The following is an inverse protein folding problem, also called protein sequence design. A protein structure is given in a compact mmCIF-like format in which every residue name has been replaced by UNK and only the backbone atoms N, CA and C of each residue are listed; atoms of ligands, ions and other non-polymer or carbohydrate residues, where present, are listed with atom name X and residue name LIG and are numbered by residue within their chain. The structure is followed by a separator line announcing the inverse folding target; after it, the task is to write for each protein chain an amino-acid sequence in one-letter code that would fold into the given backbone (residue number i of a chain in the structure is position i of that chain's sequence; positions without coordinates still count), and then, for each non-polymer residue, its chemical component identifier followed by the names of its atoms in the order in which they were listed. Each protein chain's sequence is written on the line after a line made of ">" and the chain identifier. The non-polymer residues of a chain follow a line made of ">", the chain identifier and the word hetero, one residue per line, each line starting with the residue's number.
data_IF_492197005422
#
_entry.id   IF_492197005422
#
_cell.length_a   1.000
_cell.length_b   1.000
_cell.length_c   1.000
_cell.angle_alpha   90.00
_cell.angle_beta   90.00
_cell.angle_gamma   90.00
#
_symmetry.space_group_name_H-M   'P 1'
#
loop_
_entity.id
_entity.type
_entity.pdbx_description
1 polymer ?
#
# COMPACT_ATOMS: atom_id res chain seq x y z
N UNK A 1 8.81 6.75 -27.64
CA UNK A 1 7.47 6.20 -27.31
C UNK A 1 7.79 5.70 -26.39
N UNK A 2 7.09 5.75 -25.11
CA UNK A 2 7.08 4.54 -23.78
C UNK A 2 6.24 3.49 -24.38
N UNK A 3 6.39 2.50 -24.26
CA UNK A 3 5.46 1.17 -24.42
C UNK A 3 4.74 1.72 -23.55
N UNK A 4 3.00 0.57 -24.32
CA UNK A 4 1.79 0.67 -23.38
C UNK A 4 2.57 -0.59 -21.89
N UNK A 5 2.22 0.12 -20.63
CA UNK A 5 2.58 -0.39 -19.22
C UNK A 5 2.13 -1.85 -19.90
N UNK A 6 3.02 -2.77 -19.84
CA UNK A 6 3.06 -4.29 -20.40
C UNK A 6 3.12 -4.68 -18.65
N UNK A 7 1.81 -5.34 -18.29
CA UNK A 7 2.30 -6.39 -17.17
C UNK A 7 3.18 -7.15 -17.27
N UNK A 8 3.78 -7.93 -18.41
CA UNK A 8 4.07 -8.76 -18.27
C UNK A 8 5.86 -8.38 -18.51
N UNK A 9 6.09 -7.19 -18.63
CA UNK A 9 7.73 -6.67 -18.26
C UNK A 9 8.10 -5.87 -16.79
N UNK A 10 7.43 -5.70 -15.44
CA UNK A 10 7.66 -5.01 -14.36
C UNK A 10 8.51 -5.84 -14.09
N UNK A 11 9.79 -5.53 -13.33
CA UNK A 11 10.03 -6.10 -12.05
C UNK A 11 9.03 -6.15 -10.79
N UNK A 12 9.16 -7.23 -10.26
CA UNK A 12 8.52 -8.34 -9.21
C UNK A 12 8.84 -7.34 -7.88
N UNK A 13 7.85 -7.56 -7.29
CA UNK A 13 8.34 -7.08 -6.06
C UNK A 13 9.18 -8.19 -5.32
N UNK A 14 9.12 -9.64 -5.83
CA UNK A 14 10.26 -10.47 -5.12
C UNK A 14 11.47 -10.16 -5.45
N UNK A 15 11.84 -10.05 -6.71
CA UNK A 15 13.12 -9.72 -7.38
C UNK A 15 13.66 -8.39 -6.45
N UNK A 16 12.69 -7.28 -5.99
CA UNK A 16 13.84 -6.16 -5.32
C UNK A 16 13.63 -6.34 -4.07
N UNK A 17 12.80 -7.09 -3.20
CA UNK A 17 13.14 -8.01 -2.05
C UNK A 17 13.96 -8.60 -1.95
N UNK A 18 14.40 -9.10 -2.85
CA UNK A 18 15.43 -10.33 -2.58
C UNK A 18 16.80 -9.70 -2.95
N UNK A 19 16.67 -8.51 -3.19
CA UNK A 19 18.00 -7.46 -3.51
C UNK A 19 18.28 -6.97 -2.55
N UNK A 20 17.35 -5.71 -2.21
CA UNK A 20 17.43 -4.77 -1.70
C UNK A 20 16.46 -4.25 0.17
N UNK A 21 16.29 -3.67 0.68
CA UNK A 21 15.43 -3.28 1.33
C UNK A 21 14.75 -2.59 0.93
N UNK A 22 12.77 -2.82 0.49
CA UNK A 22 12.23 -1.63 0.06
C UNK A 22 11.63 -0.80 0.73
N UNK A 23 11.72 -0.06 0.26
CA UNK A 23 10.68 1.47 1.49
C UNK A 23 9.73 1.93 0.41
N UNK A 24 8.26 1.46 0.73
CA UNK A 24 7.26 1.81 0.10
C UNK A 24 5.93 2.49 0.33
N UNK A 25 5.41 3.71 -0.11
CA UNK A 25 4.94 4.64 0.76
C UNK A 25 3.46 4.06 0.44
N UNK A 26 2.45 4.09 1.03
CA UNK A 26 1.23 3.95 0.84
C UNK A 26 0.20 5.00 0.04
N UNK A 27 -0.59 5.06 -0.85
CA UNK A 27 -0.79 5.49 -1.33
C UNK A 27 -2.37 4.92 -1.54
N UNK A 28 -3.15 5.85 -2.07
CA UNK A 28 -4.71 5.46 -2.42
C UNK A 28 -5.47 5.94 -3.72
N UNK A 29 -4.77 6.12 -4.61
CA UNK A 29 -5.01 6.99 -6.26
C UNK A 29 -4.26 6.87 -7.01
N UNK A 30 -4.87 6.87 -8.25
CA UNK A 30 -3.55 7.14 -9.17
C UNK A 30 -2.59 8.17 -9.19
N UNK A 31 -3.40 9.45 -8.66
CA UNK A 31 -2.27 10.70 -7.87
C UNK A 31 -1.14 10.50 -7.30
N UNK A 32 -1.65 9.83 -5.96
CA UNK A 32 -0.25 9.31 -5.33
C UNK A 32 0.55 8.35 -5.83
N UNK A 33 -0.13 7.41 -6.41
CA UNK A 33 1.23 6.38 -6.86
C UNK A 33 2.00 6.84 -8.18
N UNK A 34 1.41 8.29 -8.71
CA UNK A 34 1.98 8.90 -9.73
C UNK A 34 3.11 10.13 -8.71
N UNK A 35 2.66 10.88 -7.57
CA UNK A 35 3.43 11.24 -7.14
C UNK A 35 4.95 10.50 -6.50
N UNK A 36 4.14 9.04 -5.66
CA UNK A 36 5.55 8.13 -5.02
C UNK A 36 6.26 8.03 -6.09
N UNK A 37 6.08 7.58 -7.66
CA UNK A 37 6.70 7.37 -8.57
C UNK A 37 7.98 8.34 -9.16
N UNK A 38 7.28 10.05 -8.93
CA UNK A 38 8.35 11.07 -9.32
C UNK A 38 9.19 11.13 -8.22
N UNK A 39 8.39 10.68 -6.79
CA UNK A 39 9.71 10.65 -5.55
C UNK A 39 10.85 9.73 -5.76
N UNK A 40 10.88 8.96 -6.85
CA UNK A 40 12.00 7.93 -7.26
C UNK A 40 11.82 6.56 -6.20
N UNK A 41 10.32 6.42 -5.30
CA UNK A 41 10.18 4.85 -4.78
C UNK A 41 10.34 3.89 -5.66
N UNK A 42 10.65 2.68 -5.11
CA UNK A 42 10.73 1.45 -5.89
C UNK A 42 9.22 0.36 -5.74
N UNK A 43 8.73 0.69 -4.93
CA UNK A 43 6.76 0.24 -4.83
C UNK A 43 6.36 0.97 -3.88
N UNK A 44 5.20 0.64 -4.00
CA UNK A 44 3.81 1.40 -3.37
C UNK A 44 3.06 0.16 -3.17
N UNK A 45 2.38 0.89 -1.62
CA UNK A 45 1.13 0.16 -0.75
C UNK A 45 0.11 1.05 -0.84
N UNK A 46 -0.95 0.40 -1.37
CA UNK A 46 -2.57 0.94 -1.68
C UNK A 46 -3.10 0.37 -0.41
N UNK A 47 -2.99 1.85 0.49
CA UNK A 47 -3.53 1.52 2.05
C UNK A 47 -5.14 1.33 1.78
N UNK A 48 -5.64 0.92 2.60
CA UNK A 48 -7.21 0.38 2.85
C UNK A 48 -7.82 1.77 3.89
N UNK A 49 -7.07 2.02 4.60
CA UNK A 49 -7.59 3.29 5.21
C UNK A 49 -7.69 4.52 4.64
N UNK A 50 -6.23 4.62 3.80
CA UNK A 50 -6.24 5.91 3.18
C UNK A 50 -7.47 5.89 1.94
N UNK A 51 -7.87 4.59 1.46
CA UNK A 51 -8.68 4.89 0.44
C UNK A 51 -9.89 5.19 1.05
N UNK A 52 -10.28 4.77 2.62
CA UNK A 52 -11.69 4.84 2.76
C UNK A 52 -11.62 6.47 3.66
N UNK A 53 -10.05 7.29 3.54
CA UNK A 53 -10.50 8.44 4.04
C UNK A 53 -10.31 9.67 2.91
N UNK A 54 -10.11 9.33 1.75
CA UNK A 54 -10.20 9.50 -0.06
C UNK A 54 -11.32 9.64 -0.43
N UNK A 55 -11.85 8.13 -0.65
CA UNK A 55 -13.02 8.15 -1.68
C UNK A 55 -14.38 7.81 -0.74
N UNK A 56 -14.23 7.72 0.82
CA UNK A 56 -15.48 7.75 1.47
C UNK A 56 -15.69 9.03 2.37
N UNK A 57 -14.73 9.69 2.80
CA UNK A 57 -14.46 10.74 3.73
C UNK A 57 -14.70 10.16 5.19
N UNK A 58 -14.40 8.74 5.20
CA UNK A 58 -14.65 8.03 6.62
C UNK A 58 -13.33 7.75 6.89
N UNK A 59 -13.24 7.41 8.73
CA UNK A 59 -11.60 6.60 8.95
C UNK A 59 -11.72 5.15 8.73
N UNK A 60 -10.57 4.68 8.56
CA UNK A 60 -10.53 2.86 8.53
C UNK A 60 -10.89 2.21 10.10
N UNK A 61 -12.11 1.68 9.35
CA UNK A 61 -13.15 0.51 10.30
C UNK A 61 -13.42 -0.37 9.86
N UNK A 62 -13.23 -0.45 8.27
CA UNK A 62 -13.82 -1.71 7.68
C UNK A 62 -14.68 -1.09 6.53
N UNK A 63 -15.17 -0.20 6.01
CA UNK A 63 -16.06 0.14 5.20
C UNK A 63 -15.85 -0.40 4.11
N UNK A 64 -14.63 -0.45 3.79
CA UNK A 64 -13.96 -0.19 2.29
C UNK A 64 -14.36 -1.77 1.56
N UNK A 65 -15.09 -1.90 0.84
CA UNK A 65 -15.67 -3.10 0.42
C UNK A 65 -14.38 -3.50 -0.95
N UNK A 66 -14.29 -5.03 -0.87
CA UNK A 66 -13.44 -5.80 -2.14
C UNK A 66 -13.47 -5.58 -3.35
N UNK A 67 -15.19 -4.95 -3.62
CA UNK A 67 -14.92 -4.14 -5.14
C UNK A 67 -14.07 -2.49 -5.09
N UNK A 68 -14.40 -1.84 -4.43
CA UNK A 68 -13.82 -0.53 -4.45
C UNK A 68 -12.37 -0.73 -4.45
N UNK A 69 -11.64 -1.92 -3.80
CA UNK A 69 -10.48 -2.16 -3.10
C UNK A 69 -9.49 -2.51 -4.99
N UNK A 70 -10.50 -3.37 -5.24
CA UNK A 70 -9.66 -3.99 -6.60
C UNK A 70 -9.90 -3.47 -7.95
N UNK A 71 -11.32 -2.29 -7.67
CA UNK A 71 -11.08 -0.83 -8.91
C UNK A 71 -9.62 -0.01 -8.76
N UNK A 72 -9.65 -0.36 -7.80
CA UNK A 72 -8.49 1.06 -7.32
C UNK A 72 -7.05 0.37 -7.74
N UNK A 73 -6.96 -1.03 -7.76
CA UNK A 73 -5.72 -2.16 -7.51
C UNK A 73 -5.40 -1.83 -8.71
N UNK A 74 -6.54 -2.14 -10.07
CA UNK A 74 -6.35 -2.03 -11.33
C UNK A 74 -6.15 -0.63 -11.96
N UNK A 75 -6.56 0.30 -11.52
CA UNK A 75 -6.09 1.81 -12.18
C UNK A 75 -5.02 2.18 -12.01
N UNK A 76 -4.57 1.76 -10.39
CA UNK A 76 -3.12 2.03 -10.14
C UNK A 76 -2.29 1.31 -11.27
N UNK A 77 -2.45 -0.24 -11.13
CA UNK A 77 -1.17 -1.03 -11.84
C UNK A 77 -1.55 -0.76 -13.36
N UNK A 78 -2.35 -0.52 -14.09
CA UNK A 78 -2.53 0.91 -15.42
C UNK A 78 -2.11 1.75 -15.78
N UNK A 79 -1.72 2.31 -14.48
CA UNK A 79 -1.00 3.82 -14.39
C UNK A 79 0.14 4.08 -14.48
N UNK A 80 0.92 2.97 -12.89
CA UNK A 80 2.22 3.00 -12.32
C UNK A 80 2.87 1.94 -13.09
N UNK A 81 4.48 2.14 -13.15
CA UNK A 81 5.29 1.29 -13.42
C UNK A 81 5.37 0.44 -11.94
N UNK A 82 5.26 1.01 -10.87
CA UNK A 82 5.91 0.20 -10.07
C UNK A 82 4.84 -0.87 -9.17
N UNK A 83 5.87 -1.73 -8.63
CA UNK A 83 5.37 -2.94 -7.95
C UNK A 83 4.18 -2.19 -6.65
N UNK A 84 2.66 -2.62 -7.05
CA UNK A 84 1.71 -2.53 -6.43
C UNK A 84 1.62 -3.26 -4.94
N UNK A 85 1.77 -3.24 -3.85
CA UNK A 85 0.97 -4.25 -2.84
C UNK A 85 0.26 -3.91 -2.32
N UNK A 86 -1.30 -4.17 -1.79
CA UNK A 86 -2.40 -3.85 -1.82
C UNK A 86 -2.42 -4.64 -0.37
N UNK A 87 -3.42 -3.79 0.58
CA UNK A 87 -3.79 -3.97 2.23
C UNK A 87 -4.68 -4.48 1.56
N UNK A 88 -5.61 -5.99 2.11
CA UNK A 88 -6.63 -6.35 1.13
C UNK A 88 -6.98 -6.81 2.82
N UNK A 89 -7.13 -6.39 4.34
CA UNK A 89 -7.42 -6.06 4.86
C UNK A 89 -7.70 -7.72 5.50
N UNK A 90 -8.49 -8.02 5.69
CA UNK A 90 -8.74 -9.41 6.31
C UNK A 90 -9.52 -10.34 5.69
N UNK A 91 -9.62 -9.83 3.88
CA UNK A 91 -9.94 -10.24 2.87
C UNK A 91 -11.34 -10.10 2.54
N UNK A 92 -11.76 -8.54 3.28
CA UNK A 92 -13.30 -8.42 2.82
C UNK A 92 -14.29 -9.49 3.19
N UNK A 93 -14.29 -10.04 4.18
CA UNK A 93 -15.42 -11.37 4.60
C UNK A 93 -14.36 -12.27 5.90
N UNK A 94 -15.56 -13.16 6.75
CA UNK A 94 -15.05 -14.01 7.78
C UNK A 94 -14.69 -15.41 6.90
N UNK A 95 -15.22 -15.80 5.73
CA UNK A 95 -15.03 -16.90 4.99
C UNK A 95 -13.61 -16.54 4.58
N UNK A 96 -12.63 -18.45 4.76
CA UNK A 96 -11.58 -18.54 3.49
C UNK A 96 -11.58 -18.09 2.51
N UNK A 97 -13.05 -18.18 1.73
CA UNK A 97 -13.18 -18.00 0.45
C UNK A 97 -13.40 -16.64 -0.35
N UNK A 98 -13.66 -15.63 1.05
CA UNK A 98 -13.85 -14.25 0.28
C UNK A 98 -12.43 -13.45 -0.02
N UNK A 99 -11.84 -13.99 1.15
CA UNK A 99 -9.88 -14.13 1.02
C UNK A 99 -9.74 -14.57 -0.41
N UNK A 100 -9.85 -15.93 -0.79
CA UNK A 100 -9.77 -16.88 -2.01
C UNK A 100 -9.90 -15.51 -3.17
N UNK A 101 -11.45 -15.21 -3.14
CA UNK A 101 -11.57 -14.72 -4.07
C UNK A 101 -10.87 -13.39 -3.95
N UNK A 102 -10.82 -12.15 -3.39
CA UNK A 102 -10.68 -10.97 -3.04
C UNK A 102 -8.82 -11.30 -3.54
N UNK A 103 -7.89 -12.28 -2.99
CA UNK A 103 -6.36 -12.49 -3.60
C UNK A 103 -6.59 -12.65 -5.17
N UNK A 104 -7.65 -13.41 -5.40
CA UNK A 104 -7.47 -13.76 -7.12
C UNK A 104 -7.46 -12.90 -8.02
N UNK A 105 -8.74 -12.09 -7.58
CA UNK A 105 -9.15 -11.01 -8.36
C UNK A 105 -7.81 -9.65 -7.99
N UNK A 106 -7.31 -9.41 -7.03
CA UNK A 106 -6.13 -8.57 -7.13
C UNK A 106 -5.04 -8.75 -7.68
N UNK A 107 -4.39 -10.63 -8.14
CA UNK A 107 -3.44 -10.58 -8.30
C UNK A 107 -3.65 -10.62 -10.08
N UNK A 108 -4.95 -10.89 -10.56
CA UNK A 108 -5.47 -10.86 -11.85
C UNK A 108 -5.51 -8.85 -12.20
N UNK A 109 -6.15 -8.19 -11.18
CA UNK A 109 -5.44 -7.08 -11.41
C UNK A 109 -4.17 -6.05 -11.60
N UNK A 110 -2.87 -7.00 -10.98
CA UNK A 110 -1.92 -6.73 -11.20
C UNK A 110 -1.17 -6.29 -10.20
N UNK A 111 -1.68 -6.57 -8.96
CA UNK A 111 -0.97 -6.85 -7.66
C UNK A 111 0.33 -7.39 -7.48
N UNK A 112 1.47 -7.38 -7.12
CA UNK A 112 2.47 -7.63 -6.97
C UNK A 112 2.53 -8.48 -5.40
N UNK A 113 2.29 -7.91 -4.86
CA UNK A 113 1.16 -8.83 -3.43
C UNK A 113 0.15 -8.27 -2.85
N UNK A 114 0.02 -8.98 -1.85
CA UNK A 114 -1.68 -8.66 -1.05
C UNK A 114 -1.50 -8.96 0.80
N UNK A 115 -1.74 -7.82 1.36
CA UNK A 115 -1.55 -8.27 2.99
C UNK A 115 -3.16 -9.12 3.32
N UNK A 116 -2.87 -10.21 4.26
CA UNK A 116 -3.78 -10.55 5.13
C UNK A 116 -4.22 -10.15 6.47
N UNK A 117 -4.71 -9.32 7.32
CA UNK A 117 -4.47 -9.98 8.54
C UNK A 117 -5.45 -10.45 9.05
N UNK A 118 -5.61 -10.84 10.77
CA UNK A 118 -6.05 -11.56 11.55
C UNK A 118 -7.49 -10.46 11.98
N UNK A 119 -7.54 -9.77 11.76
CA UNK A 119 -8.88 -8.56 12.32
C UNK A 119 -10.39 -9.45 12.40
N UNK A 120 -11.18 -9.23 13.45
CA UNK A 120 -12.05 -9.59 13.00
C UNK A 120 -13.19 -8.33 13.48
N UNK A 121 -14.22 -8.19 12.22
CA UNK A 121 -15.57 -7.37 12.66
C UNK A 121 -14.67 -5.54 12.14
N UNK A 122 -15.30 -4.19 13.22
CA UNK A 122 -14.70 -3.44 13.73
C UNK A 122 -13.46 -3.24 13.58
N UNK A 123 -12.84 -2.65 12.54
CA UNK A 123 -10.98 -2.22 12.36
C UNK A 123 -11.32 -0.87 13.60
N UNK A 124 -10.21 -0.84 14.31
CA UNK A 124 -10.07 0.83 14.81
C UNK A 124 -8.09 0.60 15.67
N UNK A 125 -7.12 0.33 14.57
CA UNK A 125 -6.05 0.76 14.78
C UNK A 125 -5.32 2.27 14.97
N UNK A 126 -6.72 3.23 14.86
CA UNK A 126 -5.71 4.18 15.42
C UNK A 126 -6.18 4.73 16.70
N UNK A 127 -5.66 5.13 17.85
CA UNK A 127 -5.21 5.75 18.90
C UNK A 127 -7.05 6.22 19.65
N UNK A 128 -7.27 6.88 18.63
CA UNK A 128 -8.61 7.66 18.51
C UNK A 128 -9.97 6.52 19.07
N UNK A 129 -9.54 5.29 18.56
CA UNK A 129 -11.06 4.44 18.96
C UNK A 129 -10.59 3.39 19.74
N UNK A 130 -9.28 3.61 20.59
CA UNK A 130 -9.09 3.26 22.34
C UNK A 130 -9.94 3.74 23.21
N UNK A 131 -9.29 4.90 23.17
CA UNK A 131 -10.47 5.91 24.13
C UNK A 131 -11.91 6.15 24.32
N UNK A 132 -12.53 5.12 22.99
CA UNK A 132 -14.18 5.27 23.29
C UNK A 132 -14.50 3.48 23.98
N UNK A 133 -13.65 3.28 24.69
CA UNK A 133 -14.10 2.04 24.97
C UNK A 133 -14.11 1.04 24.05
N UNK A 134 -14.17 0.93 22.70
CA UNK A 134 -14.23 -0.22 21.77
C UNK A 134 -13.34 -1.08 22.10
N UNK A 135 -13.76 -2.62 21.62
CA UNK A 135 -12.52 -3.31 21.95
C UNK A 135 -12.39 -3.89 20.42
N UNK A 136 -11.68 -3.96 19.22
CA UNK A 136 -11.03 -4.73 18.23
C UNK A 136 -11.00 -5.93 18.78
N UNK A 137 -11.59 -6.62 17.81
CA UNK A 137 -11.26 -8.79 17.87
C UNK A 137 -10.77 -9.00 16.59
N UNK A 138 -10.05 -9.95 16.92
CA UNK A 138 -9.09 -10.82 15.90
C UNK A 138 -9.34 -12.30 16.10
N UNK A 139 -9.25 -12.76 14.92
CA UNK A 139 -9.74 -14.36 14.35
C UNK A 139 -8.77 -15.10 15.61
N UNK A 140 -9.34 -16.30 15.51
CA UNK A 140 -9.28 -17.66 16.33
C UNK A 140 -7.60 -17.58 15.36
N UNK A 141 -6.59 -18.67 16.14
CA UNK A 141 -5.48 -19.32 14.85
C UNK A 141 -5.82 -19.88 13.64
N UNK A 142 -6.79 -20.60 14.02
CA UNK A 142 -6.77 -21.75 12.87
C UNK A 142 -7.55 -21.37 12.03
N UNK A 143 -8.45 -20.16 11.67
CA UNK A 143 -9.50 -19.21 11.01
C UNK A 143 -8.50 -18.57 10.47
N UNK A 144 -7.45 -17.75 11.17
CA UNK A 144 -6.34 -17.12 10.34
C UNK A 144 -5.61 -17.37 9.68
N UNK A 145 -5.24 -18.58 9.82
CA UNK A 145 -4.18 -19.96 9.24
C UNK A 145 -4.78 -20.41 8.14
N UNK A 146 -6.39 -21.09 8.18
CA UNK A 146 -7.34 -21.23 6.76
C UNK A 146 -7.25 -20.07 5.97
N UNK A 147 -7.41 -18.70 6.15
CA UNK A 147 -7.50 -17.72 5.59
C UNK A 147 -6.16 -17.22 4.63
N UNK A 148 -4.32 -17.21 5.43
CA UNK A 148 -3.51 -17.23 4.56
C UNK A 148 -3.62 -18.69 4.28
N UNK A 149 -3.50 -20.02 3.89
CA UNK A 149 -4.09 -20.75 2.61
C UNK A 149 -4.80 -20.68 1.58
N UNK A 150 -5.57 -20.27 2.59
CA UNK A 150 -6.66 -19.77 0.78
C UNK A 150 -6.45 -18.06 -0.03
N UNK A 151 -5.41 -17.31 0.63
CA UNK A 151 -4.86 -16.14 0.36
C UNK A 151 -3.45 -16.97 -1.14
N UNK A 152 -2.34 -18.21 -0.20
CA UNK A 152 -1.54 -18.88 -1.19
C UNK A 152 -2.14 -19.04 -2.10
N UNK A 153 -3.27 -20.24 -1.96
CA UNK A 153 -3.63 -20.74 -3.25
C UNK A 153 -4.25 -19.86 -4.44
N UNK A 154 -4.86 -18.57 -3.97
CA UNK A 154 -5.50 -18.10 -4.72
C UNK A 154 -4.85 -17.34 -6.00
N UNK A 155 -2.90 -17.03 -5.34
CA UNK A 155 -1.99 -16.30 -6.05
C UNK A 155 -1.13 -17.34 -6.68
N UNK A 156 -1.79 -18.36 -6.66
CA UNK A 156 -0.56 -19.71 -6.99
C UNK A 156 -0.34 -19.59 -8.85
N UNK A 157 0.69 -19.67 -9.54
CA UNK A 157 1.66 -19.42 -10.60
C UNK A 157 0.66 -18.11 -10.74
N UNK A 158 1.08 -16.93 -9.79
CA UNK A 158 1.19 -15.57 -10.48
C UNK A 158 2.53 -14.85 -9.79
N UNK A 159 3.01 -13.85 -10.02
CA UNK A 159 4.07 -13.07 -9.54
C UNK A 159 3.45 -12.46 -7.91
N UNK A 160 2.35 -12.53 -8.06
CA UNK A 160 1.85 -11.56 -6.16
C UNK A 160 2.14 -12.63 -5.27
N UNK A 161 2.69 -12.19 -4.25
CA UNK A 161 2.99 -12.74 -2.50
C UNK A 161 2.06 -12.42 -1.89
N UNK A 162 2.09 -12.90 -0.86
CA UNK A 162 1.11 -13.17 0.41
C UNK A 162 1.75 -12.91 1.53
N UNK A 163 1.44 -11.67 2.06
CA UNK A 163 2.41 -11.20 3.01
C UNK A 163 1.16 -10.94 4.38
N UNK A 164 1.25 -12.34 5.42
CA UNK A 164 0.82 -12.18 6.67
C UNK A 164 0.63 -11.43 7.48
N UNK A 165 -0.01 -10.84 8.01
CA UNK A 165 -0.51 -9.91 9.15
C UNK A 165 -0.66 -10.32 10.13
N UNK A 166 -0.85 -9.61 11.42
CA UNK A 166 -1.34 -10.08 12.72
C UNK A 166 -1.22 -9.39 13.84
N UNK A 167 -2.18 -8.83 14.42
CA UNK A 167 -2.38 -8.26 15.68
C UNK A 167 -2.34 -8.97 16.88
N UNK A 168 -2.30 -9.43 17.22
CA UNK A 168 -2.17 -11.02 17.90
C UNK A 168 -1.27 -10.44 19.08
N UNK A 169 -0.19 -9.50 18.56
CA UNK A 169 0.60 -9.19 19.90
C UNK A 169 0.01 -8.41 21.27
N UNK A 170 -1.08 -7.29 20.57
CA UNK A 170 -2.41 -7.20 21.39
C UNK A 170 -2.79 -7.74 22.21
N UNK A 171 -3.77 -8.92 21.99
CA UNK A 171 -4.78 -9.80 21.81
C UNK A 171 -4.15 -10.83 23.09
N UNK A 172 -2.93 -11.59 22.62
CA UNK A 172 -2.05 -12.97 23.11
C UNK A 172 -1.29 -12.49 23.09
N UNK A 173 -0.14 -11.51 23.21
CA UNK A 173 1.04 -11.40 23.35
C UNK A 173 2.02 -11.73 22.65
N UNK A 174 2.71 -11.48 22.31
CA UNK A 174 4.20 -11.09 21.59
C UNK A 174 4.78 -12.68 21.13
N UNK A 175 4.85 -13.55 21.90
CA UNK A 175 4.81 -15.05 21.20
C UNK A 175 4.21 -15.69 20.51
N UNK A 176 2.36 -15.45 21.02
CA UNK A 176 1.66 -16.10 19.87
C UNK A 176 1.85 -15.56 18.78
N UNK A 177 1.70 -14.08 18.69
CA UNK A 177 2.34 -13.18 17.51
C UNK A 177 3.35 -14.20 16.38
N UNK A 178 4.29 -14.32 17.34
CA UNK A 178 5.48 -14.86 16.25
C UNK A 178 4.87 -16.50 15.86
N UNK A 179 4.24 -17.23 16.67
CA UNK A 179 3.65 -18.51 16.35
C UNK A 179 2.93 -18.46 15.29
N UNK A 180 2.02 -17.15 15.10
CA UNK A 180 1.15 -16.97 14.07
C UNK A 180 2.06 -17.16 12.96
N UNK A 181 2.75 -16.68 12.85
CA UNK A 181 3.72 -15.77 11.54
C UNK A 181 4.24 -17.05 11.03
N UNK A 182 5.05 -17.74 11.73
CA UNK A 182 5.71 -19.56 11.80
C UNK A 182 5.12 -20.12 10.73
N UNK A 183 3.50 -20.61 11.34
CA UNK A 183 2.69 -21.50 11.34
C UNK A 183 2.21 -20.43 9.61
N UNK A 184 1.98 -19.56 9.62
CA UNK A 184 1.46 -18.98 8.02
C UNK A 184 2.44 -18.58 6.94
N UNK A 185 4.52 -18.82 7.25
CA UNK A 185 4.91 -18.93 6.65
C UNK A 185 5.15 -20.44 5.80
N UNK A 186 5.16 -21.82 6.88
CA UNK A 186 5.13 -23.10 6.93
C UNK A 186 3.67 -23.20 5.62
N UNK A 187 2.81 -22.22 5.98
CA UNK A 187 1.84 -22.46 5.07
C UNK A 187 2.16 -21.98 3.78
N UNK A 188 3.05 -21.49 3.24
CA UNK A 188 3.74 -20.27 1.86
C UNK A 188 3.74 -19.06 1.71
N UNK A 189 2.79 -18.90 3.23
CA UNK A 189 2.80 -16.79 3.48
C UNK A 189 4.50 -16.51 2.69
N UNK A 190 4.69 -15.38 1.77
CA UNK A 190 6.26 -14.99 1.41
C UNK A 190 6.76 -14.14 2.06
N UNK A 191 5.88 -13.36 3.15
CA UNK A 191 6.53 -12.48 3.96
C UNK A 191 5.03 -12.77 5.33
N UNK A 192 6.25 -11.67 6.05
CA UNK A 192 5.49 -11.69 7.52
C UNK A 192 5.18 -10.63 8.28
N UNK A 193 4.11 -9.95 8.90
CA UNK A 193 4.41 -8.93 9.66
C UNK A 193 3.31 -8.69 10.97
N UNK A 194 3.92 -8.42 11.47
CA UNK A 194 3.87 -8.16 13.03
C UNK A 194 3.63 -6.56 13.47
N UNK A 195 2.16 -6.38 13.78
CA UNK A 195 1.67 -5.28 14.23
C UNK A 195 2.44 -4.57 15.35
N UNK A 196 2.18 -3.52 16.01
CA UNK A 196 2.91 -3.04 16.91
C UNK A 196 4.43 -3.53 17.56
N UNK A 197 5.08 -3.53 16.65
CA UNK A 197 6.48 -3.32 16.81
C UNK A 197 7.01 -2.04 16.89
N UNK A 198 7.92 -1.44 17.45
CA UNK A 198 8.16 -0.15 17.53
C UNK A 198 9.95 -0.35 18.03
N UNK A 199 10.85 -1.08 18.18
CA UNK A 199 11.99 -1.08 18.28
C UNK A 199 12.73 -1.98 17.90
N UNK A 200 13.91 -1.98 18.25
CA UNK A 200 15.11 -3.13 17.26
C UNK A 200 14.71 -4.44 18.06
N UNK A 201 14.70 -4.59 19.15
CA UNK A 201 14.75 -5.81 20.10
C UNK A 201 13.41 -6.66 19.74
N UNK A 202 12.38 -6.18 19.48
CA UNK A 202 11.13 -6.73 18.90
C UNK A 202 11.69 -7.30 17.34
N UNK A 203 12.31 -6.63 16.61
CA UNK A 203 12.61 -6.76 15.40
C UNK A 203 13.56 -8.23 15.43
N UNK A 204 14.74 -8.03 16.36
CA UNK A 204 15.23 -9.16 16.55
C UNK A 204 14.47 -10.25 17.00
N UNK A 205 13.69 -10.40 18.14
CA UNK A 205 13.04 -11.60 18.57
C UNK A 205 12.00 -12.06 17.47
N UNK A 206 11.70 -11.28 16.23
CA UNK A 206 11.04 -11.91 14.93
C UNK A 206 11.73 -12.47 14.13
N UNK A 207 13.14 -12.16 13.93
CA UNK A 207 14.22 -12.29 13.28
C UNK A 207 14.72 -13.86 13.36
N UNK A 208 14.77 -14.17 15.09
CA UNK A 208 14.95 -15.25 15.52
C UNK A 208 13.77 -16.47 15.66
N UNK A 209 13.27 -16.30 15.35
CA UNK A 209 12.06 -17.75 15.31
C UNK A 209 11.43 -17.55 13.82
N UNK A 210 10.85 -16.06 12.59
CA UNK A 210 10.06 -16.04 11.97
C UNK A 210 11.21 -16.17 10.81
N UNK A 211 11.05 -17.67 10.19
CA UNK A 211 11.64 -17.34 8.73
C UNK A 211 11.52 -16.65 7.61
N UNK A 212 12.26 -16.44 6.45
CA UNK A 212 11.94 -15.72 5.39
C UNK A 212 11.70 -13.92 5.39
N UNK A 213 11.68 -13.59 4.43
CA UNK A 213 11.29 -12.03 4.43
C UNK A 213 10.28 -11.30 5.66
N UNK A 214 10.56 -10.15 5.73
CA UNK A 214 9.37 -10.13 7.17
C UNK A 214 9.38 -8.26 6.38
N UNK A 215 8.27 -7.82 6.66
CA UNK A 215 7.63 -6.37 6.29
C UNK A 215 7.56 -5.43 7.57
N UNK A 216 8.71 -4.66 8.07
CA UNK A 216 8.33 -3.80 8.82
C UNK A 216 6.60 -2.79 8.75
N UNK A 217 5.94 -2.58 9.46
CA UNK A 217 4.70 -2.21 9.63
C UNK A 217 3.95 -0.89 9.54
N UNK A 218 5.32 0.41 9.58
CA UNK A 218 5.17 1.55 9.59
C UNK A 218 6.41 2.45 10.18
N UNK A 219 7.54 2.84 10.04
CA UNK A 219 8.22 3.63 10.09
C UNK A 219 8.02 4.81 10.60
N UNK A 220 7.76 5.28 11.92
CA UNK A 220 7.29 6.21 12.63
C UNK A 220 8.61 6.80 13.36
N UNK A 221 8.71 8.00 13.33
CA UNK A 221 9.73 8.99 13.94
C UNK A 221 8.83 10.03 15.30
N UNK A 222 9.35 10.29 16.33
CA UNK A 222 8.65 10.94 17.58
C UNK A 222 10.09 12.13 18.17
N UNK A 223 9.75 13.29 17.59
CA UNK A 223 10.88 14.36 17.95
C UNK A 223 11.95 14.04 17.27
N UNK A 224 11.58 13.58 15.93
CA UNK A 224 12.72 13.79 15.06
C UNK A 224 13.49 12.62 15.24
N UNK A 225 13.41 11.34 16.01
CA UNK A 225 14.15 10.54 16.44
C UNK A 225 12.82 9.12 15.92
N UNK A 226 13.81 7.81 15.05
CA UNK A 226 13.21 7.30 14.17
C UNK A 226 12.90 6.09 15.26
N UNK A 227 11.76 5.03 15.27
CA UNK A 227 11.47 4.04 15.67
C UNK A 227 13.06 3.13 16.02
N UNK A 228 13.07 2.95 14.69
CA UNK A 228 14.34 1.73 14.31
C UNK A 228 14.80 2.29 12.97
N UNK A 229 16.44 2.43 13.01
CA UNK A 229 17.30 2.43 12.25
C UNK A 229 16.93 1.64 10.55
N UNK A 230 16.35 1.79 9.27
CA UNK A 230 16.60 1.07 8.74
C UNK A 230 17.27 -0.26 8.30
N UNK A 231 18.62 0.46 8.27
CA UNK A 231 19.64 -0.40 8.12
C UNK A 231 20.24 -1.66 9.06
N UNK A 232 19.29 -1.69 10.18
CA UNK A 232 19.12 -2.58 11.24
C UNK A 232 18.64 -3.32 10.79
N UNK A 233 17.55 -3.37 10.87
CA UNK A 233 16.36 -4.21 10.69
C UNK A 233 16.46 -4.84 8.99
N UNK A 234 16.80 -3.97 8.54
CA UNK A 234 17.67 -4.47 6.87
C UNK A 234 18.37 -6.24 7.35
N UNK A 235 19.79 -5.79 7.96
CA UNK A 235 20.20 -7.23 8.44
C UNK A 235 19.34 -8.36 9.09
N UNK A 236 17.75 -7.89 9.71
CA UNK A 236 17.33 -9.20 10.51
C UNK A 236 16.43 -9.27 9.63
N UNK A 237 16.26 -9.33 7.85
CA UNK A 237 15.35 -9.46 7.09
C UNK A 237 14.25 -8.96 6.21
N UNK A 238 14.09 -7.41 6.74
CA UNK A 238 12.90 -6.93 6.95
C UNK A 238 13.15 -6.07 5.84
N UNK A 239 12.79 -6.74 4.92
CA UNK A 239 13.47 -6.60 3.33
C UNK A 239 11.91 -5.69 2.77
N UNK A 240 10.97 -5.16 2.91
CA UNK A 240 9.85 -4.59 2.81
C UNK A 240 9.67 -3.81 4.00
N UNK A 241 9.64 -2.44 3.99
CA UNK A 241 9.33 -1.13 5.14
C UNK A 241 8.06 -0.38 4.36
N UNK A 242 6.80 0.12 5.13
CA UNK A 242 5.61 0.84 4.92
C UNK A 242 5.82 2.56 5.48
N UNK A 243 4.82 3.25 5.13
CA UNK A 243 4.81 4.75 5.40
C UNK A 243 4.04 5.08 5.43
N UNK A 244 3.08 5.24 6.56
CA UNK A 244 1.73 6.06 6.14
C UNK A 244 1.75 7.91 6.39
N UNK A 245 2.54 8.32 5.57
CA UNK A 245 2.02 9.96 5.63
C UNK A 245 2.20 11.04 4.86
N UNK A 246 1.97 10.09 3.31
CA UNK A 246 1.44 10.82 2.18
C UNK A 246 0.11 11.56 2.19
N UNK A 247 -0.35 10.47 2.92
CA UNK A 247 -1.92 11.10 2.91
C UNK A 247 -2.05 12.26 3.81
N UNK A 248 -1.57 12.49 4.81
CA UNK A 248 -1.70 13.36 5.91
C UNK A 248 -0.84 14.61 5.28
N UNK A 249 0.38 14.00 4.72
CA UNK A 249 0.96 15.68 4.25
C UNK A 249 -0.06 15.88 2.79
N UNK A 250 -0.68 15.46 1.60
CA UNK A 250 -1.66 15.47 0.90
C UNK A 250 -2.61 16.58 1.60
N UNK A 251 -2.71 16.35 2.89
CA UNK A 251 -4.39 16.78 3.61
C UNK A 251 -3.95 18.09 4.09
N UNK A 252 -2.88 18.42 4.23
CA UNK A 252 -2.02 19.36 5.32
C UNK A 252 -1.97 20.20 4.09
N UNK A 253 -1.03 19.93 2.75
CA UNK A 253 -1.45 20.86 1.39
C UNK A 253 -2.67 21.24 1.27
N UNK A 254 -3.63 20.73 0.92
CA UNK A 254 -5.07 20.68 0.95
C UNK A 254 -5.52 21.78 1.69
N UNK A 255 -4.84 22.05 2.72
CA UNK A 255 -5.65 22.75 3.90
C UNK A 255 -4.50 24.34 3.60
N UNK A 256 -3.98 24.35 3.69
CA UNK A 256 -2.62 25.09 3.87
C UNK A 256 -2.94 26.29 2.01
N UNK A 257 -2.80 25.78 1.28
CA UNK A 257 -3.77 26.21 0.14
C UNK A 257 -4.93 26.71 -0.17
N UNK A 258 -6.00 26.00 0.21
CA UNK A 258 -7.24 26.25 0.72
C UNK A 258 -7.26 27.48 0.88
N UNK A 259 -6.86 27.49 2.54
CA UNK A 259 -7.03 28.80 3.51
C UNK A 259 -6.33 29.92 3.49
N UNK A 260 -5.53 29.46 2.71
CA UNK A 260 -4.66 30.74 2.09
C UNK A 260 -4.85 31.90 0.80
N UNK A 261 -5.45 30.65 -0.19
CA UNK A 261 -6.63 31.03 -1.05
C UNK A 261 -7.43 31.38 -0.80
N UNK A 262 -8.15 31.01 0.28
CA UNK A 262 -9.30 31.61 0.11
C UNK A 262 -9.72 32.59 1.12
N UNK A 263 -8.53 33.00 1.77
CA UNK A 263 -7.92 34.33 2.99
C UNK A 263 -8.05 35.24 1.94
N UNK A 264 -7.37 34.98 0.63
CA UNK A 264 -7.03 36.27 -0.03
C UNK A 264 -8.06 36.33 -1.36
N UNK A 265 -8.97 35.51 -0.94
CA UNK A 265 -10.25 35.46 -2.18
C UNK A 265 -9.09 35.63 -3.81
N UNK A 266 -8.04 34.85 -3.97
CA UNK A 266 -7.28 34.80 -5.33
C UNK A 266 -6.43 33.68 -4.89
N UNK A 267 -5.24 33.04 -6.18
CA UNK A 267 -4.96 32.22 -6.38
C UNK A 267 -2.96 32.45 -6.18
N UNK A 268 -2.58 33.99 -5.97
CA UNK A 268 -1.25 34.55 -5.33
C UNK A 268 -0.93 33.41 -4.54
N UNK A 269 -1.13 32.91 -3.19
CA UNK A 269 -0.40 31.90 -2.76
C UNK A 269 -0.04 30.41 -3.26
N UNK A 270 -1.00 29.71 -3.91
CA UNK A 270 -0.31 28.69 -4.84
C UNK A 270 0.47 29.34 -5.62
N UNK A 271 0.90 30.58 -6.25
CA UNK A 271 1.23 30.88 -7.59
C UNK A 271 3.09 31.32 -6.78
N UNK A 272 2.86 31.89 -5.62
CA UNK A 272 4.49 32.01 -4.91
C UNK A 272 4.71 31.11 -4.45
N UNK A 273 4.17 29.61 -3.99
CA UNK A 273 4.50 28.64 -3.22
C UNK A 273 4.86 27.70 -4.30
N UNK A 274 4.56 27.49 -5.22
CA UNK A 274 5.08 26.60 -6.82
C UNK A 274 6.24 27.10 -7.26
N UNK A 275 6.55 28.36 -7.33
CA UNK A 275 7.59 28.81 -7.67
C UNK A 275 9.26 28.11 -7.16
N UNK A 276 9.19 27.37 -6.00
CA UNK A 276 10.49 26.94 -5.39
C UNK A 276 10.44 25.17 -5.05
N UNK A 277 9.11 24.93 -5.47
CA UNK A 277 9.32 23.78 -5.03
C UNK A 277 9.07 22.59 -6.19
N UNK A 278 9.03 21.70 -6.13
CA UNK A 278 9.15 20.38 -7.04
C UNK A 278 8.63 20.42 -8.21
N UNK A 279 7.43 21.45 -8.51
CA UNK A 279 6.70 21.63 -9.71
C UNK A 279 7.08 22.98 -10.21
N UNK A 280 7.64 22.91 -11.59
CA UNK A 280 7.56 24.43 -12.15
C UNK A 280 6.33 25.23 -12.31
N UNK A 281 6.70 26.28 -11.88
CA UNK A 281 5.34 27.22 -12.22
C UNK A 281 4.77 26.95 -13.59
N UNK A 282 5.24 26.60 -15.14
CA UNK A 282 4.08 26.33 -16.00
C UNK A 282 3.82 24.94 -15.89
N UNK A 283 4.28 24.16 -14.84
CA UNK A 283 4.28 22.95 -15.04
C UNK A 283 2.71 22.44 -14.67
N UNK A 284 1.80 21.52 -15.51
CA UNK A 284 0.41 21.55 -15.03
C UNK A 284 0.79 19.72 -14.62
N UNK A 285 -0.59 19.68 -13.72
CA UNK A 285 -0.47 18.42 -13.14
C UNK A 285 -0.75 17.45 -14.40
N UNK A 286 -1.28 17.99 -15.09
CA UNK A 286 -0.98 17.21 -16.77
C UNK A 286 0.09 16.54 -17.07
N UNK A 287 1.07 17.67 -17.33
CA UNK A 287 2.41 16.93 -17.53
C UNK A 287 2.98 15.51 -16.64
N UNK A 288 2.45 15.85 -15.36
CA UNK A 288 2.69 14.63 -14.49
C UNK A 288 2.52 13.09 -14.99
N UNK A 289 0.83 13.14 -15.45
CA UNK A 289 0.22 12.61 -15.77
C UNK A 289 0.33 12.33 -17.74
N UNK A 290 1.42 12.12 -18.12
CA UNK A 290 2.11 11.70 -19.33
C UNK A 290 1.15 12.67 -20.42
N UNK A 291 0.65 14.10 -20.21
CA UNK A 291 -0.31 14.20 -20.91
C UNK A 291 0.48 14.48 -22.80
N UNK A 292 1.39 14.32 -22.87
CA UNK A 292 2.13 14.75 -24.43
C UNK A 292 2.21 13.45 -25.14
N UNK A 293 2.16 11.87 -24.20
CA UNK A 293 1.94 10.88 -24.66
C UNK A 293 0.71 10.75 -25.03
N UNK A 294 -0.42 11.47 -24.66
CA UNK A 294 -2.19 11.51 -24.91
C UNK A 294 -1.76 12.18 -26.08
N UNK A 295 -1.23 12.93 -26.31
CA UNK A 295 -1.64 14.05 -27.50
C UNK A 295 -0.92 13.61 -28.69
N UNK A 296 0.35 12.73 -28.51
CA UNK A 296 0.64 11.99 -29.82
C UNK A 296 0.05 10.87 -30.05
N UNK A 297 -0.98 9.99 -29.27
CA UNK A 297 -1.49 9.22 -29.64
C UNK A 297 -2.96 9.69 -30.29
N UNK A 298 -3.33 10.76 -29.82
CA UNK A 298 -4.84 11.26 -30.35
C UNK A 298 -4.51 11.66 -31.74
N UNK A 299 -3.45 12.60 -32.16
CA UNK A 299 -2.77 13.21 -33.15
C UNK A 299 -2.56 11.48 -34.53
N UNK A 300 -2.02 10.58 -33.84
CA UNK A 300 -1.35 9.79 -34.23
C UNK A 300 -3.06 8.94 -34.69
N UNK A 301 -3.98 8.76 -34.12
CA UNK A 301 -4.95 8.27 -34.47
C UNK A 301 -6.03 8.86 -35.32
N UNK A 302 -5.91 9.90 -35.35
CA UNK A 302 -6.48 11.47 -36.41
C UNK A 302 -5.36 11.01 -37.83
N UNK A 303 -4.54 10.99 -37.77
CA UNK A 303 -4.10 11.18 -39.23
C UNK A 303 -3.95 9.85 -39.68
N UNK A 304 -3.61 8.54 -38.86
CA UNK A 304 -4.52 6.99 -39.99
C UNK A 304 -5.66 6.80 -40.10
N UNK A 305 -6.64 7.61 -39.27
CA UNK A 305 -8.07 7.62 -39.70
C UNK A 305 -8.24 8.11 -41.32
N UNK A 306 -7.85 9.50 -41.46
CA UNK A 306 -7.69 10.34 -42.47
C UNK A 306 -7.05 9.53 -43.58
N UNK A 307 -6.35 8.47 -43.43
CA UNK A 307 -5.55 7.89 -44.71
C UNK A 307 -6.04 6.89 -45.43
N UNK A 308 -7.21 5.58 -44.23
CA UNK A 308 -8.22 4.84 -44.38
C UNK A 308 -8.83 5.24 -45.68
N UNK A 309 -9.70 6.87 -45.40
CA UNK A 309 -10.90 7.52 -46.24
C UNK A 309 -10.25 7.65 -47.55
N UNK A 310 -9.04 7.97 -47.65
CA UNK A 310 -7.96 8.33 -49.13
C UNK A 310 -8.10 7.27 -50.08
#
# INVERSE_FOLDING_TARGET
>A
MSEPISLNNRTTLRELVSKEQIFAPCVWDCLSARAAELCGFKAILLSSGAQAWAMLGMPDTGMLTSEECVQMAERICTTSKLPLIVDADEGYGTSPLNVYRTCQRLAKAGAMAVTIDDTSGFRGWERIFYDTGYKMEIVSDDLFLAKIAAAVEAVKGTDCMVIARTGARHFYGFDNAIDRMVKATDLGADMSMVLAINCLDDCKKIAERVPGWKMYPDVVSRNGVPDVELEDIAKLGFNLVTMHYLEKGAMYGMLDYGMNNWKNQNTVYSDQHDMGGWMKRDDSISSYCDAKKWMELEKKFRDESLNINS
#
